data_IF_081970967728
#
_entry.id   IF_081970967728
#
_cell.length_a   1.000
_cell.length_b   1.000
_cell.length_c   1.000
_cell.angle_alpha   90.00
_cell.angle_beta   90.00
_cell.angle_gamma   90.00
#
_symmetry.space_group_name_H-M   'P 1'
#
loop_
_entity.id
_entity.type
_entity.pdbx_description
1 polymer ?
#
# COMPACT_ATOMS: atom_id res chain seq x y z
N UNK A 1 -20.42 -0.81 -8.33
CA UNK A 1 -19.60 -1.21 -9.14
C UNK A 1 -19.98 -2.81 -9.57
N UNK A 2 -19.84 -2.81 -11.10
CA UNK A 2 -20.20 -4.12 -11.86
C UNK A 2 -18.61 -5.29 -11.96
N UNK A 3 -17.45 -4.84 -11.11
CA UNK A 3 -16.30 -5.62 -10.97
C UNK A 3 -16.39 -6.87 -11.43
N UNK A 4 -16.84 -7.75 -12.12
CA UNK A 4 -17.09 -9.41 -12.49
C UNK A 4 -15.43 -9.67 -12.76
N UNK A 5 -14.80 -10.52 -11.96
CA UNK A 5 -13.91 -11.48 -12.15
C UNK A 5 -14.47 -12.79 -12.91
N UNK A 6 -13.38 -13.56 -13.40
CA UNK A 6 -14.49 -15.09 -13.69
C UNK A 6 -13.82 -15.78 -12.96
N UNK A 7 -14.84 -16.76 -12.40
CA UNK A 7 -14.67 -17.66 -11.53
C UNK A 7 -14.81 -16.91 -9.80
N UNK A 8 -15.80 -16.78 -9.91
CA UNK A 8 -16.20 -16.13 -8.82
C UNK A 8 -16.75 -16.76 -7.32
N UNK A 9 -15.58 -16.96 -6.63
CA UNK A 9 -16.10 -17.80 -5.11
C UNK A 9 -16.96 -16.71 -4.42
N UNK A 10 -17.50 -17.17 -3.45
CA UNK A 10 -18.84 -16.56 -2.79
C UNK A 10 -18.13 -15.60 -1.44
N UNK A 11 -16.33 -16.23 -1.05
CA UNK A 11 -16.27 -15.34 -0.29
C UNK A 11 -14.46 -14.74 -0.61
N UNK A 12 -14.25 -13.42 -1.35
CA UNK A 12 -12.92 -13.57 -1.46
C UNK A 12 -12.48 -12.06 -1.19
N UNK A 13 -11.28 -12.05 -0.77
CA UNK A 13 -10.29 -10.69 -0.57
C UNK A 13 -9.48 -10.43 -2.09
N UNK A 14 -9.59 -9.40 -2.24
CA UNK A 14 -8.81 -8.84 -3.47
C UNK A 14 -8.13 -7.36 -3.19
N UNK A 15 -7.08 -7.36 -3.25
CA UNK A 15 -6.08 -6.42 -3.14
C UNK A 15 -5.27 -5.57 -4.33
N UNK A 16 -5.86 -4.21 -4.49
CA UNK A 16 -5.59 -3.72 -5.78
C UNK A 16 -4.56 -2.97 -5.73
N UNK A 17 -3.51 -3.18 -6.28
CA UNK A 17 -1.66 -2.59 -6.79
C UNK A 17 -2.03 -1.58 -7.76
N UNK A 18 -2.08 -0.31 -7.33
CA UNK A 18 -2.02 1.13 -8.40
C UNK A 18 0.00 1.63 -8.37
N UNK A 19 0.59 0.94 -9.22
CA UNK A 19 1.85 1.15 -9.65
C UNK A 19 2.12 2.97 -9.59
N UNK A 20 3.10 3.36 -9.08
CA UNK A 20 3.75 4.64 -9.13
C UNK A 20 3.57 5.15 -10.70
N UNK A 21 3.93 6.59 -10.99
CA UNK A 21 3.86 6.90 -11.87
C UNK A 21 5.58 7.41 -12.02
N UNK A 22 6.24 5.92 -11.64
CA UNK A 22 7.65 5.77 -11.79
C UNK A 22 8.42 6.28 -10.85
N UNK A 23 8.46 6.17 -9.67
CA UNK A 23 8.97 6.60 -8.42
C UNK A 23 10.37 5.55 -8.25
N UNK A 24 11.49 6.05 -8.07
CA UNK A 24 13.01 6.05 -8.11
C UNK A 24 13.56 6.17 -6.10
N UNK A 25 14.04 4.82 -5.80
CA UNK A 25 14.60 4.61 -4.74
C UNK A 25 15.84 4.43 -4.53
N UNK A 26 16.40 4.60 -6.10
CA UNK A 26 18.05 4.30 -5.58
C UNK A 26 19.09 5.16 -5.23
N UNK A 27 18.26 6.38 -5.05
CA UNK A 27 19.15 7.49 -4.18
C UNK A 27 17.77 8.44 -3.51
N UNK A 28 18.45 9.24 -2.72
CA UNK A 28 17.68 10.60 -2.00
C UNK A 28 17.50 11.61 -3.45
N UNK A 29 18.24 11.86 -4.24
CA UNK A 29 18.40 12.66 -5.31
C UNK A 29 17.27 11.76 -6.83
N UNK A 30 17.26 10.47 -6.73
CA UNK A 30 16.65 9.62 -7.83
C UNK A 30 15.24 10.30 -7.04
N UNK A 31 14.86 9.72 -5.61
CA UNK A 31 13.15 9.77 -5.24
C UNK A 31 12.98 11.13 -5.25
N UNK A 32 13.80 12.49 -4.67
CA UNK A 32 12.99 13.65 -4.75
C UNK A 32 12.63 14.09 -6.26
N UNK A 33 13.88 13.67 -7.22
CA UNK A 33 13.24 14.16 -8.86
C UNK A 33 12.25 13.19 -9.11
N UNK A 34 11.47 11.95 -9.53
CA UNK A 34 10.61 11.33 -9.82
C UNK A 34 9.57 11.15 -8.86
N UNK A 35 9.56 12.04 -7.80
CA UNK A 35 8.47 12.18 -7.30
C UNK A 35 7.51 13.35 -7.53
N UNK A 36 8.83 14.41 -7.47
CA UNK A 36 8.60 15.91 -8.29
C UNK A 36 7.85 15.64 -9.89
N UNK A 37 8.80 14.65 -10.55
CA UNK A 37 8.04 14.74 -12.10
C UNK A 37 6.71 13.92 -11.67
N UNK A 38 6.47 13.03 -10.78
CA UNK A 38 4.85 12.65 -10.77
C UNK A 38 3.80 13.28 -10.37
N UNK A 39 4.19 13.96 -9.50
CA UNK A 39 3.24 15.48 -9.45
C UNK A 39 3.09 16.23 -10.31
N UNK A 40 4.10 16.53 -10.71
CA UNK A 40 4.53 17.64 -11.91
C UNK A 40 3.03 17.50 -13.10
N UNK A 41 2.92 15.93 -13.43
CA UNK A 41 1.86 15.22 -14.44
C UNK A 41 0.41 14.94 -13.55
N UNK A 42 0.37 15.77 -12.63
CA UNK A 42 -1.03 15.57 -12.07
C UNK A 42 -1.43 14.28 -12.10
N UNK A 43 -1.09 13.37 -12.25
CA UNK A 43 -1.67 12.15 -12.11
C UNK A 43 -2.18 11.76 -10.65
N UNK A 44 -3.74 11.08 -10.52
CA UNK A 44 -3.90 10.46 -9.33
C UNK A 44 -3.18 9.66 -8.83
N UNK A 45 -3.03 9.32 -7.54
CA UNK A 45 -2.09 8.09 -6.83
C UNK A 45 -0.76 8.29 -7.49
N UNK A 46 -0.15 9.40 -7.74
CA UNK A 46 1.52 9.48 -8.19
C UNK A 46 2.37 8.85 -7.92
N UNK A 47 2.19 8.06 -6.43
CA UNK A 47 3.05 8.07 -5.41
C UNK A 47 2.94 6.01 -5.20
N UNK A 48 1.52 6.14 -6.23
CA UNK A 48 1.40 4.15 -5.96
C UNK A 48 0.05 4.59 -5.01
N UNK A 49 -0.53 3.62 -4.78
CA UNK A 49 -1.60 3.23 -3.70
C UNK A 49 -2.30 1.95 -4.02
N UNK A 50 -2.76 1.13 -2.73
CA UNK A 50 -3.34 0.08 -2.37
C UNK A 50 -4.67 0.48 -1.90
N UNK A 51 -5.02 -0.38 -2.83
CA UNK A 51 -6.92 -0.65 -2.27
C UNK A 51 -7.18 -1.99 -2.04
N UNK A 52 -8.37 -2.31 -0.84
CA UNK A 52 -8.85 -3.94 -0.36
C UNK A 52 -10.33 -3.56 -0.96
N UNK A 53 -10.67 -4.96 -1.03
CA UNK A 53 -11.96 -5.34 -1.58
C UNK A 53 -12.54 -6.72 -0.64
N UNK A 54 -13.50 -6.54 -0.03
CA UNK A 54 -14.25 -7.66 0.23
C UNK A 54 -15.27 -8.43 -0.10
N UNK A 55 -15.53 -9.12 -0.71
CA UNK A 55 -16.47 -9.78 -1.48
C UNK A 55 -17.33 -11.21 -0.70
N UNK A 56 -19.00 -10.99 -0.58
CA UNK A 56 -19.59 -11.98 0.07
C UNK A 56 -20.68 -11.82 -0.40
N UNK A 57 -21.78 -13.15 -0.47
CA UNK A 57 -23.25 -13.07 -1.62
C UNK A 57 -23.96 -11.83 -0.93
N UNK A 58 -23.59 -11.11 0.05
CA UNK A 58 -24.99 -10.20 0.58
C UNK A 58 -24.08 -8.80 0.39
N UNK A 59 -22.73 -8.61 0.29
CA UNK A 59 -22.22 -7.09 0.46
C UNK A 59 -20.91 -7.26 -0.17
N UNK A 60 -20.32 -6.01 -0.55
CA UNK A 60 -19.08 -5.56 -1.13
C UNK A 60 -18.65 -4.59 -0.55
N UNK A 61 -17.38 -4.93 0.03
CA UNK A 61 -16.93 -3.64 0.86
C UNK A 61 -15.70 -3.21 0.02
N UNK A 62 -15.73 -2.06 -0.40
CA UNK A 62 -13.90 -1.50 -0.96
C UNK A 62 -14.08 -0.07 -0.29
N UNK A 63 -12.43 -0.48 -0.18
CA UNK A 63 -11.81 0.71 1.26
C UNK A 63 -10.51 0.53 0.81
N UNK A 64 -9.72 1.55 1.51
CA UNK A 64 -8.23 1.98 1.46
C UNK A 64 -7.79 3.16 2.45
N UNK A 65 -6.74 3.22 2.43
CA UNK A 65 -6.13 4.03 3.64
C UNK A 65 -5.59 5.49 2.21
N UNK A 66 -6.30 6.43 2.95
CA UNK A 66 -5.60 7.47 2.45
C UNK A 66 -5.34 9.13 3.40
N UNK A 67 -4.63 9.53 2.55
CA UNK A 67 -4.70 10.84 3.47
C UNK A 67 -6.13 12.10 3.70
N UNK A 68 -6.71 12.45 4.34
CA UNK A 68 -7.76 13.72 4.09
C UNK A 68 -8.00 14.54 3.95
N UNK A 69 -6.73 15.56 3.77
CA UNK A 69 -6.43 16.60 3.48
C UNK A 69 -5.12 16.48 2.30
N UNK A 70 -4.78 16.23 0.79
CA UNK A 70 -3.51 16.64 0.29
C UNK A 70 -2.99 17.77 0.14
N UNK A 71 -3.43 19.04 0.72
CA UNK A 71 -3.03 19.96 0.65
C UNK A 71 -1.83 20.13 1.85
N UNK A 72 -2.40 18.95 2.85
CA UNK A 72 -0.93 18.99 4.00
C UNK A 72 0.04 18.89 3.58
N UNK A 73 0.03 17.47 3.41
CA UNK A 73 1.14 16.96 2.67
C UNK A 73 2.29 18.42 1.64
N UNK A 74 1.23 19.00 0.78
CA UNK A 74 1.72 19.85 -0.50
C UNK A 74 2.57 20.98 1.07
N UNK A 75 1.73 21.47 2.06
CA UNK A 75 2.13 22.48 2.83
C UNK A 75 3.56 22.00 3.54
N UNK A 76 3.65 20.92 3.95
CA UNK A 76 5.02 20.40 4.64
C UNK A 76 5.98 20.24 3.54
N UNK A 77 5.47 19.53 2.49
CA UNK A 77 6.85 19.58 2.15
C UNK A 77 7.42 21.19 1.14
N UNK A 78 6.43 21.46 0.79
CA UNK A 78 6.38 23.25 -0.19
C UNK A 78 7.03 24.33 1.12
N UNK A 79 6.33 24.68 1.92
CA UNK A 79 6.23 25.54 3.15
C UNK A 79 7.21 25.02 4.30
N UNK A 80 7.18 23.96 4.67
CA UNK A 80 7.67 23.63 6.26
C UNK A 80 9.15 23.32 5.87
N UNK A 81 9.17 22.57 4.49
CA UNK A 81 10.72 22.32 4.65
C UNK A 81 11.00 20.98 5.59
N UNK A 82 10.13 19.66 5.13
CA UNK A 82 10.23 18.56 6.06
C UNK A 82 11.39 18.31 5.44
N UNK A 83 11.76 17.87 4.04
CA UNK A 83 12.74 17.47 3.30
C UNK A 83 12.45 15.83 3.27
N UNK A 84 12.73 14.61 3.27
CA UNK A 84 12.92 13.41 3.88
C UNK A 84 12.02 13.24 5.31
N UNK A 85 12.22 14.06 6.11
CA UNK A 85 10.75 14.03 7.26
C UNK A 85 10.24 13.31 6.81
N UNK A 86 9.22 14.20 5.78
CA UNK A 86 7.60 13.82 5.45
C UNK A 86 7.78 12.42 5.32
N UNK A 87 8.32 11.76 5.35
CA UNK A 87 8.40 9.98 5.03
C UNK A 87 7.95 9.36 6.72
N UNK A 88 8.42 10.15 7.64
CA UNK A 88 8.55 9.48 8.58
C UNK A 88 7.14 10.60 9.72
N UNK A 89 6.25 11.48 8.57
CA UNK A 89 4.81 12.35 8.80
C UNK A 89 3.95 11.21 9.12
N UNK A 90 3.16 11.61 10.41
CA UNK A 90 1.95 10.93 10.60
C UNK A 90 0.50 11.91 10.10
N UNK A 91 -0.29 11.92 8.79
CA UNK A 91 -0.97 13.30 8.45
C UNK A 91 -2.17 12.58 9.13
N UNK A 92 -3.48 13.57 8.73
CA UNK A 92 -4.44 13.45 9.02
C UNK A 92 -4.79 12.02 7.72
N UNK A 93 -5.57 11.63 8.14
CA UNK A 93 -5.68 9.95 7.78
C UNK A 93 -7.94 10.07 7.16
N UNK A 94 -8.11 9.09 6.49
CA UNK A 94 -9.26 8.66 6.47
C UNK A 94 -9.59 7.34 5.53
N UNK A 95 -10.37 6.34 6.08
CA UNK A 95 -10.53 5.66 5.04
C UNK A 95 -11.54 5.89 3.75
N UNK A 96 -11.19 5.60 2.67
CA UNK A 96 -11.89 5.66 1.11
C UNK A 96 -12.87 4.94 0.87
N UNK A 97 -13.83 5.27 0.73
CA UNK A 97 -15.56 4.53 0.48
C UNK A 97 -15.51 4.18 -1.34
N UNK A 98 -16.61 2.80 -1.40
CA UNK A 98 -16.25 2.47 -2.92
C UNK A 98 -16.38 3.83 -4.07
N UNK A 99 -17.34 4.99 -3.71
CA UNK A 99 -17.51 6.00 -3.94
C UNK A 99 -16.28 6.99 -4.38
N UNK A 100 -15.02 6.79 -3.55
CA UNK A 100 -13.32 7.35 -4.08
C UNK A 100 -12.91 6.43 -4.82
N UNK A 101 -13.08 5.13 -4.65
CA UNK A 101 -11.98 4.01 -5.44
C UNK A 101 -12.59 3.39 -6.74
N UNK A 102 -14.19 3.08 -6.71
CA UNK A 102 -14.77 2.60 -7.82
C UNK A 102 -14.46 3.35 -9.31
N UNK A 103 -14.46 4.74 -9.39
CA UNK A 103 -14.27 4.88 -10.37
C UNK A 103 -12.72 5.00 -10.82
N UNK A 104 -11.64 5.08 -10.00
CA UNK A 104 -10.47 4.94 -10.47
C UNK A 104 -10.00 3.47 -10.50
N UNK A 105 -10.63 2.66 -9.73
CA UNK A 105 -9.88 1.35 -10.54
C UNK A 105 -10.80 0.59 -11.92
N UNK A 106 -11.99 1.25 -12.30
CA UNK A 106 -12.83 1.01 -13.76
C UNK A 106 -11.83 1.67 -14.43
N UNK A 107 -11.68 2.64 -14.54
CA UNK A 107 -10.66 3.76 -15.30
C UNK A 107 -9.39 2.73 -15.77
N UNK A 108 -8.56 2.56 -14.53
CA UNK A 108 -7.29 2.09 -14.69
C UNK A 108 -7.43 0.45 -15.04
N UNK A 109 -8.29 -0.45 -14.76
CA UNK A 109 -8.65 -1.38 -15.61
C UNK A 109 -8.27 -1.79 -16.59
N UNK A 110 -8.69 -0.46 -17.56
CA UNK A 110 -9.07 -0.68 -18.90
C UNK A 110 -7.19 -0.30 -19.48
N UNK A 111 -6.78 -0.05 -18.76
CA UNK A 111 -5.15 0.28 -19.02
C UNK A 111 -4.35 -0.70 -18.37
N UNK A 112 -3.43 -1.12 -19.46
CA UNK A 112 -2.42 -2.06 -19.35
C UNK A 112 -1.42 -1.06 -18.08
N UNK A 113 -0.67 -1.88 -17.65
CA UNK A 113 0.56 -1.78 -16.69
C UNK A 113 -0.24 -0.37 -15.25
N UNK A 114 -1.62 -0.58 -15.47
CA UNK A 114 -1.94 0.89 -14.38
C UNK A 114 -2.91 0.44 -13.09
N UNK A 115 -2.89 -1.18 -13.55
CA UNK A 115 -3.53 -1.83 -12.32
C UNK A 115 -2.93 -3.09 -12.23
N UNK A 116 -2.87 -3.81 -11.39
CA UNK A 116 -2.86 -5.43 -11.29
C UNK A 116 -3.52 -5.52 -9.41
N UNK A 117 -3.36 -7.18 -9.63
CA UNK A 117 -4.56 -7.51 -8.58
C UNK A 117 -4.08 -8.61 -7.79
N UNK A 118 -4.40 -9.22 -6.23
CA UNK A 118 -4.27 -10.09 -6.01
C UNK A 118 -5.68 -10.25 -5.48
N UNK A 119 -5.97 -12.08 -5.55
CA UNK A 119 -7.51 -12.36 -5.50
C UNK A 119 -7.64 -13.75 -4.75
N UNK A 120 -7.98 -14.19 -3.55
CA UNK A 120 -8.02 -15.08 -2.75
C UNK A 120 -9.35 -15.55 -2.34
N UNK A 121 -9.47 -16.49 -2.81
CA UNK A 121 -10.41 -17.16 -2.11
C UNK A 121 -10.84 -17.78 -0.56
N UNK A 122 -11.71 -16.89 -0.09
CA UNK A 122 -12.01 -17.38 1.23
C UNK A 122 -12.69 -18.26 2.09
N UNK A 123 -12.61 -18.64 3.24
CA UNK A 123 -13.84 -19.82 3.59
C UNK A 123 -14.49 -18.47 4.90
N UNK A 124 -15.86 -18.59 5.19
CA UNK A 124 -16.76 -17.77 5.21
C UNK A 124 -16.01 -16.90 6.64
N UNK A 125 -15.79 -17.83 7.56
CA UNK A 125 -15.04 -17.38 8.96
C UNK A 125 -14.03 -16.90 8.72
N UNK A 126 -12.74 -17.20 7.74
CA UNK A 126 -11.90 -15.88 7.46
C UNK A 126 -12.05 -14.60 6.68
N UNK A 127 -13.67 -14.32 5.85
CA UNK A 127 -14.06 -13.25 5.46
C UNK A 127 -15.06 -12.48 6.42
N UNK A 128 -15.78 -13.16 7.36
CA UNK A 128 -16.41 -12.65 8.66
C UNK A 128 -15.24 -11.94 9.22
N UNK A 129 -13.94 -12.58 9.69
CA UNK A 129 -13.21 -11.87 10.30
C UNK A 129 -12.61 -10.56 9.96
N UNK A 130 -12.49 -10.80 8.60
CA UNK A 130 -11.96 -9.52 7.63
C UNK A 130 -12.92 -8.61 7.95
N UNK A 131 -13.84 -9.00 7.99
CA UNK A 131 -15.39 -7.22 7.56
C UNK A 131 -15.03 -7.37 8.98
N UNK A 132 -14.97 -7.98 10.45
CA UNK A 132 -15.27 -7.52 11.88
C UNK A 132 -13.34 -6.13 11.41
N UNK A 133 -12.78 -7.05 11.46
CA UNK A 133 -11.27 -5.71 11.16
C UNK A 133 -11.50 -4.39 10.41
N UNK A 134 -11.89 -4.41 9.34
CA UNK A 134 -12.63 -3.52 9.09
C UNK A 134 -13.20 -2.48 9.59
N UNK A 135 -14.44 -2.80 9.85
CA UNK A 135 -15.24 -2.00 10.92
C UNK A 135 -14.51 -1.42 11.99
N UNK A 136 -13.87 -2.51 12.96
CA UNK A 136 -13.35 -2.06 14.05
C UNK A 136 -12.09 -1.16 14.05
N UNK A 137 -11.16 -1.24 12.67
CA UNK A 137 -10.55 -0.24 12.61
C UNK A 137 -11.06 1.27 12.35
N UNK A 138 -12.13 1.34 11.85
CA UNK A 138 -12.57 2.86 11.72
C UNK A 138 -13.41 3.23 12.79
N UNK A 139 -14.27 2.79 13.73
CA UNK A 139 -14.89 2.65 14.63
C UNK A 139 -13.92 3.03 16.10
N UNK A 140 -12.55 2.45 15.72
CA UNK A 140 -12.05 3.03 17.16
C UNK A 140 -10.95 3.89 16.28
N UNK A 141 -11.39 4.79 15.17
CA UNK A 141 -10.73 6.14 14.58
C UNK A 141 -9.25 5.56 14.56
N UNK A 142 -8.89 4.61 14.27
CA UNK A 142 -7.01 4.33 13.75
C UNK A 142 -7.31 4.61 11.98
N UNK A 143 -8.37 5.21 11.40
CA UNK A 143 -8.38 5.62 10.58
C UNK A 143 -7.98 7.02 10.32
N UNK A 144 -7.79 7.63 11.08
CA UNK A 144 -7.90 9.09 11.53
C UNK A 144 -6.02 9.54 11.28
N UNK A 145 -5.31 8.38 11.26
CA UNK A 145 -3.85 8.79 11.66
C UNK A 145 -3.49 8.06 9.99
N UNK A 146 -2.89 8.76 8.95
CA UNK A 146 -1.92 7.94 7.91
C UNK A 146 -0.58 8.28 7.71
N UNK A 147 0.28 7.36 7.89
CA UNK A 147 1.99 7.30 8.20
C UNK A 147 2.17 5.79 7.37
N UNK A 148 3.21 6.24 6.84
CA UNK A 148 4.31 5.29 6.56
C UNK A 148 4.42 4.23 7.34
N UNK A 149 4.92 4.60 8.48
CA UNK A 149 5.25 3.65 9.16
C UNK A 149 4.22 3.40 10.55
N UNK A 150 3.07 3.59 10.42
CA UNK A 150 2.21 3.55 11.19
C UNK A 150 1.77 1.35 11.21
N UNK A 151 1.96 1.09 12.12
CA UNK A 151 1.68 -0.57 12.28
C UNK A 151 -0.16 -0.46 12.42
N UNK A 152 -0.74 -0.99 11.72
CA UNK A 152 -2.27 -1.16 11.66
C UNK A 152 -3.13 -1.75 12.90
N UNK A 153 -2.34 -2.96 13.15
CA UNK A 153 -2.71 -4.61 14.34
C UNK A 153 -2.12 -3.64 15.36
N UNK A 154 -1.47 -2.30 15.52
CA UNK A 154 -1.04 -1.61 16.74
C UNK A 154 -2.05 -0.34 17.10
N UNK A 155 -2.84 -0.34 16.50
CA UNK A 155 -3.53 0.93 17.01
C UNK A 155 -3.22 2.12 16.29
N UNK A 156 -2.41 1.82 15.43
CA UNK A 156 -0.97 3.47 15.11
C UNK A 156 -1.85 3.98 14.02
N UNK A 157 -2.61 3.73 13.23
CA UNK A 157 -3.46 4.13 11.54
C UNK A 157 -2.47 3.04 10.80
N UNK A 158 -2.42 3.68 9.70
CA UNK A 158 -1.75 3.02 8.59
C UNK A 158 -1.37 4.00 7.27
N UNK A 159 -0.01 3.25 6.78
CA UNK A 159 -0.41 3.80 5.11
C UNK A 159 -1.33 2.93 4.71
N UNK A 160 -1.30 3.58 2.74
CA UNK A 160 -2.04 2.95 2.02
C UNK A 160 -1.93 0.88 2.09
N UNK A 161 -0.52 1.08 1.66
CA UNK A 161 -0.04 -0.60 1.67
C UNK A 161 0.08 -1.31 2.89
N UNK A 162 0.48 -0.84 4.33
CA UNK A 162 0.10 -1.16 5.45
C UNK A 162 -0.93 -1.36 5.50
N UNK A 163 -2.19 -1.00 5.01
CA UNK A 163 -3.32 -1.34 5.67
C UNK A 163 -4.07 -2.24 4.62
N UNK A 164 -3.56 -2.85 3.32
CA UNK A 164 -3.45 -3.72 2.16
C UNK A 164 -3.01 -4.94 3.49
N UNK A 165 -1.71 -4.63 3.56
CA UNK A 165 -1.30 -6.17 4.39
C UNK A 165 -1.63 -6.57 5.50
N UNK A 166 -2.02 -5.94 6.16
CA UNK A 166 -2.73 -6.32 7.38
C UNK A 166 -4.36 -7.07 7.24
N UNK A 167 -4.97 -7.06 6.35
CA UNK A 167 -5.82 -7.69 5.68
C UNK A 167 -5.16 -9.53 5.59
N UNK A 168 -3.56 -9.26 4.92
CA UNK A 168 -3.18 -10.48 4.85
C UNK A 168 -2.87 -11.00 6.30
N UNK A 169 -2.55 -10.37 7.15
CA UNK A 169 -2.10 -10.70 8.54
C UNK A 169 -3.36 -11.10 9.21
N UNK A 170 -4.23 -10.59 9.48
CA UNK A 170 -5.75 -10.93 9.94
C UNK A 170 -6.26 -12.23 9.37
N UNK A 171 -6.21 -12.31 7.99
CA UNK A 171 -6.07 -13.76 7.31
C UNK A 171 -5.73 -14.75 7.32
N UNK A 172 -4.27 -14.72 8.14
CA UNK A 172 -3.22 -15.88 8.40
C UNK A 172 -2.50 -15.96 6.99
N UNK A 173 -2.41 -15.14 6.14
CA UNK A 173 -2.09 -15.00 4.90
C UNK A 173 -0.69 -14.92 4.32
N UNK A 174 -0.54 -13.35 5.42
CA UNK A 174 0.65 -12.63 5.17
C UNK A 174 2.27 -13.73 5.56
N UNK A 175 3.16 -13.98 4.68
CA UNK A 175 4.34 -14.89 4.50
C UNK A 175 5.51 -14.42 4.55
N UNK A 176 6.48 -15.01 4.76
CA UNK A 176 8.00 -14.23 4.81
C UNK A 176 8.41 -13.84 3.36
N UNK A 177 7.71 -14.47 2.58
CA UNK A 177 7.97 -14.58 1.26
C UNK A 177 7.20 -13.64 0.23
N UNK A 178 6.32 -13.05 1.20
CA UNK A 178 5.66 -11.35 0.74
C UNK A 178 5.78 -10.62 1.33
N UNK A 179 6.54 -10.29 2.39
CA UNK A 179 7.28 -9.83 3.40
C UNK A 179 8.78 -9.13 2.24
N UNK A 180 9.71 -10.40 1.86
CA UNK A 180 10.79 -9.95 1.19
C UNK A 180 10.78 -9.44 0.12
N UNK A 181 9.53 -9.49 -0.72
CA UNK A 181 9.47 -8.76 -2.08
C UNK A 181 8.69 -7.38 -2.16
N UNK A 182 7.88 -7.53 -0.71
CA UNK A 182 6.91 -6.08 -0.60
C UNK A 182 7.36 -5.04 -0.15
N UNK A 183 8.26 -5.52 1.23
CA UNK A 183 8.91 -3.87 1.88
C UNK A 183 10.17 -3.77 1.03
N UNK A 184 10.02 -2.73 1.11
CA UNK A 184 11.34 -1.94 0.70
C UNK A 184 11.92 -0.83 2.18
N UNK A 185 12.80 -1.82 2.33
CA UNK A 185 14.12 -0.91 3.49
C UNK A 185 15.01 0.26 2.92
N UNK A 186 15.28 1.51 3.86
CA UNK A 186 16.24 2.67 3.33
C UNK A 186 16.69 3.47 4.50
N UNK A 187 18.00 3.82 4.38
CA UNK A 187 18.81 4.40 5.42
C UNK A 187 18.64 6.25 4.84
N UNK A 188 17.75 6.85 5.69
CA UNK A 188 17.55 8.11 5.26
C UNK A 188 18.64 8.81 6.47
N UNK A 189 19.97 9.97 5.76
CA UNK A 189 20.38 10.37 6.11
C UNK A 189 19.97 11.73 7.01
N UNK A 190 20.16 11.70 8.20
CA UNK A 190 19.64 12.37 9.15
C UNK A 190 19.51 14.07 8.71
N UNK A 191 20.77 14.44 7.69
CA UNK A 191 20.94 15.79 7.15
C UNK A 191 19.47 16.19 6.33
N UNK A 192 19.10 15.03 5.82
CA UNK A 192 17.46 14.84 4.99
C UNK A 192 16.90 14.92 5.47
N UNK A 193 16.49 14.96 6.59
CA UNK A 193 15.34 14.78 7.72
C UNK A 193 15.09 16.02 7.95
N UNK A 194 13.79 16.89 7.76
CA UNK A 194 13.93 17.95 8.39
C UNK A 194 12.33 17.70 9.06
N UNK A 195 11.64 18.78 9.74
CA UNK A 195 10.49 19.11 10.36
C UNK A 195 10.80 18.54 11.77
N UNK A 196 9.20 18.92 12.50
CA UNK A 196 9.27 19.63 14.17
C UNK A 196 9.60 17.91 14.46
N UNK A 197 9.06 16.54 14.48
CA UNK A 197 9.18 15.39 14.81
C UNK A 197 10.55 14.62 14.60
N UNK A 198 11.22 13.58 13.95
CA UNK A 198 12.48 13.29 13.98
C UNK A 198 13.36 14.13 12.92
N UNK A 199 12.98 15.37 12.44
CA UNK A 199 13.99 16.78 11.70
C UNK A 199 14.56 17.54 13.05
N UNK A 200 13.77 16.95 14.22
CA UNK A 200 14.67 18.44 15.72
C UNK A 200 14.08 20.02 14.99
N UNK A 201 13.27 20.35 13.80
CA UNK A 201 13.19 21.83 14.25
C UNK A 201 13.64 21.81 12.97
N UNK A 202 14.83 21.26 11.89
CA UNK A 202 15.73 21.24 11.11
C UNK A 202 14.65 21.65 9.66
N UNK A 203 14.84 22.47 8.91
CA UNK A 203 14.62 23.01 7.38
C UNK A 203 15.44 21.93 6.33
N UNK A 204 14.62 21.26 5.73
CA UNK A 204 15.77 20.48 4.63
C UNK A 204 14.65 20.84 3.22
N UNK A 205 15.36 21.65 2.35
CA UNK A 205 14.53 22.48 1.06
C UNK A 205 15.13 21.19 -0.17
N UNK A 206 13.74 20.90 -1.03
CA UNK A 206 14.53 20.31 -2.07
C UNK A 206 15.60 20.43 -2.78
N UNK A 207 16.73 21.83 -2.95
CA UNK A 207 17.48 21.81 -3.60
C UNK A 207 18.61 20.79 -2.72
N UNK A 208 18.81 20.72 -1.32
CA UNK A 208 19.16 19.86 -0.67
C UNK A 208 19.06 17.99 -0.69
N UNK A 209 17.50 17.49 -1.01
CA UNK A 209 17.60 16.57 -1.20
C UNK A 209 17.92 16.30 -2.71
N UNK A 210 18.47 16.94 -4.06
CA UNK A 210 18.94 16.70 -5.36
C UNK A 210 20.01 16.91 -5.31
N UNK A 211 20.85 17.19 -4.27
CA UNK A 211 22.25 17.39 -3.96
C UNK A 211 22.66 15.85 -3.12
N UNK A 212 22.17 15.50 -2.80
CA UNK A 212 22.25 14.04 -1.85
C UNK A 212 22.32 12.71 -2.82
N UNK A 213 23.67 12.25 -2.85
CA UNK A 213 23.91 11.40 -4.23
C UNK A 213 23.75 9.53 -3.85
N UNK A 214 23.58 9.22 -2.51
CA UNK A 214 23.12 8.16 -2.17
C UNK A 214 22.46 8.01 -0.78
N UNK A 215 22.05 7.34 -0.53
CA UNK A 215 21.74 6.70 0.96
C UNK A 215 22.66 6.52 2.19
N UNK A 216 22.18 6.58 2.94
CA UNK A 216 23.07 5.93 4.25
C UNK A 216 23.26 5.16 4.00
N UNK A 217 24.80 5.02 4.91
CA UNK A 217 25.08 3.38 5.15
C UNK A 217 25.19 3.04 6.93
N UNK A 218 24.74 1.93 7.17
CA UNK A 218 24.98 1.58 8.67
C UNK A 218 25.72 2.25 9.91
N UNK A 219 26.71 2.61 9.05
CA UNK A 219 28.10 3.41 9.74
C UNK A 219 27.74 5.11 9.83
N UNK A 220 26.79 5.47 8.93
CA UNK A 220 26.77 7.01 8.76
C UNK A 220 25.54 7.06 9.75
N UNK A 221 25.13 8.19 10.80
CA UNK A 221 24.08 8.61 10.88
C UNK A 221 22.97 8.91 10.26
N UNK A 222 21.57 8.02 10.60
CA UNK A 222 20.69 7.94 9.78
C UNK A 222 19.35 7.55 10.20
N UNK A 223 18.09 7.96 9.92
CA UNK A 223 16.83 6.97 10.36
C UNK A 223 16.39 5.77 9.16
N UNK A 224 15.84 4.50 10.18
CA UNK A 224 15.36 3.28 9.39
C UNK A 224 14.35 3.86 8.80
N UNK A 225 14.26 3.80 7.81
CA UNK A 225 12.72 3.54 7.09
C UNK A 225 11.88 2.32 6.48
N UNK A 226 10.98 2.06 7.05
CA UNK A 226 10.78 0.48 6.21
C UNK A 226 8.95 1.02 5.58
N UNK A 227 8.75 0.50 4.38
CA UNK A 227 7.59 0.49 3.56
C UNK A 227 7.39 -0.57 2.90
N UNK A 228 5.81 -1.02 2.48
CA UNK A 228 5.39 -2.30 1.61
C UNK A 228 5.53 -1.11 0.43
N UNK A 229 5.83 -1.40 -0.49
CA UNK A 229 5.98 -0.18 -1.85
C UNK A 229 4.95 -0.93 -2.38
N UNK A 230 3.63 -0.23 -3.35
CA UNK A 230 3.00 -0.67 -4.23
C UNK A 230 3.90 -0.79 -5.50
N UNK A 231 4.64 -0.47 -5.77
CA UNK A 231 5.35 -1.02 -7.42
C UNK A 231 5.97 -2.17 -7.27
N UNK A 232 6.62 -2.57 -6.07
CA UNK A 232 6.83 -4.30 -5.79
C UNK A 232 5.88 -4.96 -5.25
N UNK A 233 4.50 -4.44 -5.10
CA UNK A 233 3.50 -5.09 -5.09
C UNK A 233 2.95 -5.17 -6.57
N UNK A 234 3.26 -4.77 -7.11
CA UNK A 234 2.91 -4.49 -9.07
C UNK A 234 3.67 -5.53 -9.31
N UNK A 235 4.78 -5.26 -9.51
CA UNK A 235 5.93 -6.10 -10.09
C UNK A 235 5.49 -8.02 -9.54
N UNK A 236 5.61 -7.99 -8.10
CA UNK A 236 5.44 -9.14 -7.52
C UNK A 236 4.06 -10.21 -8.03
N UNK A 237 2.83 -9.37 -8.65
CA UNK A 237 1.78 -9.79 -9.42
C UNK A 237 2.20 -10.30 -11.02
N UNK A 238 3.15 -9.65 -11.08
CA UNK A 238 3.86 -9.33 -12.73
C UNK A 238 4.94 -10.75 -12.92
N UNK A 239 5.28 -11.02 -11.55
CA UNK A 239 6.46 -11.94 -11.67
C UNK A 239 5.75 -13.41 -11.63
N UNK A 240 4.90 -13.63 -10.27
CA UNK A 240 3.71 -14.45 -9.84
C UNK A 240 3.39 -15.16 -11.75
N UNK A 241 2.17 -14.34 -12.36
CA UNK A 241 1.93 -14.36 -13.23
C UNK A 241 2.86 -15.22 -14.29
N UNK A 242 4.11 -14.69 -14.54
CA UNK A 242 5.20 -15.23 -15.27
C UNK A 242 5.63 -17.03 -14.99
N UNK A 243 5.91 -16.81 -13.95
CA UNK A 243 5.87 -18.07 -13.40
C UNK A 243 4.97 -19.51 -12.67
N UNK A 244 3.66 -18.61 -12.99
CA UNK A 244 2.17 -19.74 -13.08
C UNK A 244 2.00 -19.78 -14.54
N UNK A 245 2.36 -19.15 -15.49
CA UNK A 245 1.67 -19.42 -16.67
C UNK A 245 1.86 -20.86 -17.67
N UNK A 246 0.96 -21.74 -17.66
CA UNK A 246 1.48 -23.23 -17.94
C UNK A 246 1.74 -23.89 -16.88
N UNK A 247 1.94 -23.37 -15.50
CA UNK A 247 2.18 -24.58 -14.77
C UNK A 247 1.15 -25.17 -13.85
N UNK A 248 0.44 -26.00 -14.34
CA UNK A 248 -0.65 -26.48 -13.47
C UNK A 248 -0.34 -26.84 -11.92
N UNK A 249 0.68 -27.15 -11.50
CA UNK A 249 1.07 -27.11 -9.90
C UNK A 249 1.68 -25.88 -9.21
N UNK A 250 1.26 -24.66 -9.84
CA UNK A 250 1.35 -23.73 -9.64
C UNK A 250 0.34 -23.19 -8.38
N UNK A 251 0.57 -22.74 -7.01
CA UNK A 251 -0.41 -22.16 -6.20
C UNK A 251 -0.98 -20.80 -6.84
N UNK A 252 -0.43 -20.44 -7.68
CA UNK A 252 -1.51 -18.89 -8.11
C UNK A 252 -1.64 -19.29 -9.49
N UNK A 253 -2.92 -19.01 -10.00
CA UNK A 253 -4.05 -19.03 -11.08
C UNK A 253 -3.62 -17.45 -11.75
N UNK A 254 -3.50 -17.53 -12.98
CA UNK A 254 -3.11 -16.03 -14.14
C UNK A 254 -4.90 -16.03 -14.42
N UNK A 255 -4.78 -14.29 -13.90
CA UNK A 255 -6.25 -14.05 -14.57
C UNK A 255 -6.01 -12.93 -14.69
N UNK A 256 -7.26 -11.92 -15.60
CA UNK A 256 -6.97 -10.38 -16.32
C UNK A 256 -8.80 -10.08 -15.93
N UNK A 257 -8.94 -9.24 -15.70
CA UNK A 257 -9.78 -8.03 -15.35
C UNK A 257 -9.78 -7.00 -16.14
N UNK A 258 -10.10 -6.76 -17.71
CA UNK A 258 -10.10 -5.48 -18.56
C UNK A 258 -8.91 -5.86 -19.17
N UNK A 259 -7.92 -4.87 -19.23
CA UNK A 259 -6.39 -5.20 -19.11
C UNK A 259 -5.56 -4.69 -17.56
N UNK A 260 -6.36 -4.97 -16.90
CA UNK A 260 -5.52 -5.44 -15.29
C UNK A 260 -4.80 -6.47 -15.41
N UNK A 261 -3.63 -7.08 -15.14
CA UNK A 261 -3.24 -8.17 -14.44
C UNK A 261 -3.28 -8.59 -13.40
N UNK A 262 -4.21 -10.13 -13.10
CA UNK A 262 -3.92 -10.48 -11.76
C UNK A 262 -3.52 -11.98 -12.01
N UNK A 263 -3.38 -12.18 -10.18
CA UNK A 263 -3.04 -13.60 -10.02
C UNK A 263 -4.17 -13.86 -8.90
N UNK A 264 -5.07 -14.60 -8.71
CA UNK A 264 -5.45 -15.70 -7.55
C UNK A 264 -5.39 -16.90 -7.12
N UNK A 265 -5.50 -17.07 -5.90
CA UNK A 265 -4.98 -18.55 -5.63
C UNK A 265 -6.12 -18.96 -4.26
N UNK A 266 -6.56 -20.17 -4.05
CA UNK A 266 -7.67 -20.98 -3.33
C UNK A 266 -6.83 -20.89 -1.51
N UNK A 267 -7.05 -19.81 -0.59
CA UNK A 267 -7.20 -20.31 0.47
C UNK A 267 -8.42 -20.95 1.77
N UNK A 268 -9.47 -21.53 1.01
CA UNK A 268 -10.77 -21.67 1.63
C UNK A 268 -10.42 -22.75 2.70
N UNK A 269 -8.86 -23.50 2.07
CA UNK A 269 -8.57 -25.01 3.33
C UNK A 269 -7.96 -24.45 4.52
N UNK A 270 -7.46 -22.68 4.19
CA UNK A 270 -6.74 -22.30 5.58
C UNK A 270 -7.24 -21.97 6.40
N UNK A 271 -6.96 -22.51 7.46
CA UNK A 271 -7.80 -22.29 8.98
C UNK A 271 -7.94 -20.88 9.37
N UNK A 272 -9.13 -20.03 10.02
CA UNK A 272 -9.06 -18.64 9.83
C UNK A 272 -8.62 -18.92 11.41
N UNK A 273 -7.33 -17.91 11.79
CA UNK A 273 -6.41 -17.17 13.04
C UNK A 273 -7.63 -16.84 13.90
N UNK A 274 -7.31 -17.66 15.13
CA UNK A 274 -8.15 -17.26 16.48
C UNK A 274 -7.41 -16.40 17.49
N UNK A 275 -6.45 -15.50 16.86
CA UNK A 275 -5.39 -14.63 17.48
C UNK A 275 -6.43 -13.31 17.82
N UNK A 276 -5.95 -12.24 18.32
CA UNK A 276 -6.59 -10.58 18.35
C UNK A 276 -6.59 -10.37 17.11
N UNK A 277 -7.29 -9.19 16.93
CA UNK A 277 -6.97 -8.19 15.62
C UNK A 277 -6.46 -7.17 15.63
N UNK A 278 -6.09 -6.64 17.31
CA UNK A 278 -4.97 -5.71 17.71
C UNK A 278 -4.22 -6.65 18.95
N UNK A 279 -3.28 -5.92 18.62
CA UNK A 279 -2.12 -6.15 19.31
C UNK A 279 -1.55 -4.82 20.71
N UNK A 280 -2.48 -5.17 21.32
CA UNK A 280 -2.17 -4.01 22.70
C UNK A 280 -0.95 -4.56 23.68
#
# INVERSE_FOLDING_TARGET
MNISFPNRHPFELVLFFYPSAGLRWNSPRSLALSTAWAKLRRRSRSIGHVGVMLISPEKTILTGMTQADVREGQREVLSSAYGFGILFHNFRGKLETEADLAPELEARSWKKGKLSYLRIQLNENTHSRLEHYAREFGELGYDAFYGMNNRPRFGEGSGCSAFAVSFLEIAGLFTKNLESFWLRNFLVPDALIGGPGIGKGRRVFFPGLIRAGKWANVAETHEVGSLFDPDLMHQWVEKMRLESRGNPDSLYRTEEWNAAQGVSFDATTIPTPDEPLFHF
#
